data_IF_369707784469
#
_entry.id   IF_369707784469
#
_cell.length_a   1.000
_cell.length_b   1.000
_cell.length_c   1.000
_cell.angle_alpha   90.00
_cell.angle_beta   90.00
_cell.angle_gamma   90.00
#
_symmetry.space_group_name_H-M   'P 1'
#
loop_
_entity.id
_entity.type
_entity.pdbx_description
1 polymer ?
#
# COMPACT_ATOMS: atom_id res chain seq x y z
N UNK A 1 -16.26 11.71 3.35
CA UNK A 1 -14.89 11.88 2.86
C UNK A 1 -13.94 11.70 3.34
N UNK A 2 -12.81 11.01 2.38
CA UNK A 2 -11.36 10.27 2.89
C UNK A 2 -10.44 10.98 1.86
N UNK A 3 -8.99 10.91 2.53
CA UNK A 3 -7.63 11.86 1.57
C UNK A 3 -7.45 9.92 0.59
N UNK A 4 -7.10 10.71 -0.77
CA UNK A 4 -6.37 9.59 -1.22
C UNK A 4 -5.04 9.38 -0.96
N UNK A 5 -4.54 8.79 0.15
CA UNK A 5 -3.96 8.06 0.39
C UNK A 5 -3.20 6.50 -0.11
N UNK A 6 -2.14 6.16 -0.69
CA UNK A 6 -1.81 4.93 -1.31
C UNK A 6 -2.96 3.84 -1.41
N UNK A 7 -2.52 3.17 -1.41
CA UNK A 7 -3.08 1.96 -1.67
C UNK A 7 -4.43 1.32 -0.94
N UNK A 8 -4.37 1.60 0.47
CA UNK A 8 -5.47 1.71 1.50
C UNK A 8 -6.61 2.49 1.44
N UNK A 9 -6.39 3.48 0.62
CA UNK A 9 -7.74 4.01 0.87
C UNK A 9 -8.61 3.92 -0.80
N UNK A 10 -8.00 2.91 -1.13
CA UNK A 10 -8.97 2.34 -2.61
C UNK A 10 -10.23 1.47 -2.20
N UNK A 11 -9.25 0.18 -1.28
CA UNK A 11 -10.15 -0.62 -0.72
C UNK A 11 -11.63 -0.21 -0.10
N UNK A 12 -11.21 0.75 0.79
CA UNK A 12 -12.20 1.24 1.84
C UNK A 12 -13.15 1.96 1.14
N UNK A 13 -13.05 2.91 0.45
CA UNK A 13 -14.16 4.03 -0.68
C UNK A 13 -14.42 2.91 -1.46
N UNK A 14 -13.93 2.22 -2.18
CA UNK A 14 -14.80 1.06 -2.82
C UNK A 14 -15.73 0.03 -1.93
N UNK A 15 -15.33 -0.61 -1.34
CA UNK A 15 -16.58 -1.13 0.10
C UNK A 15 -17.40 0.03 0.44
N UNK A 16 -17.44 1.16 0.35
CA UNK A 16 -18.20 1.92 1.25
C UNK A 16 -19.12 2.63 0.63
N UNK A 17 -18.84 2.32 -1.08
CA UNK A 17 -19.85 2.40 -2.47
C UNK A 17 -20.54 1.55 -2.64
N UNK A 18 -20.03 0.33 -2.49
CA UNK A 18 -21.10 -0.94 -2.85
C UNK A 18 -21.38 -0.90 -1.57
N UNK A 19 -21.62 -0.95 -0.36
CA UNK A 19 -22.43 -0.86 0.44
C UNK A 19 -23.44 0.53 0.32
N UNK A 20 -23.73 1.68 -0.62
CA UNK A 20 -24.35 2.55 -1.33
C UNK A 20 -24.24 3.62 -0.24
N UNK A 21 -22.93 4.11 -0.01
CA UNK A 21 -22.71 5.38 0.65
C UNK A 21 -21.66 6.15 -0.15
N UNK A 22 -22.37 7.39 -0.21
CA UNK A 22 -21.83 8.15 -0.79
C UNK A 22 -20.03 8.80 -0.26
N UNK A 23 -19.36 8.37 -1.33
CA UNK A 23 -17.93 8.60 -0.63
C UNK A 23 -17.33 9.65 -2.00
N UNK A 24 -16.28 10.94 -1.12
CA UNK A 24 -15.36 11.47 -2.25
C UNK A 24 -13.89 11.51 -1.41
N UNK A 25 -13.06 11.55 -2.70
CA UNK A 25 -12.13 11.55 -2.26
C UNK A 25 -10.69 12.51 -2.77
N UNK A 26 -10.17 13.28 -1.58
CA UNK A 26 -9.46 14.49 -1.37
C UNK A 26 -8.21 14.09 -1.96
N UNK A 27 -8.03 14.49 -2.81
CA UNK A 27 -6.47 15.15 -3.21
C UNK A 27 -5.62 15.51 -1.90
N UNK A 28 -4.53 14.62 -1.65
CA UNK A 28 -3.43 14.92 -0.32
C UNK A 28 -3.26 16.16 -0.43
N UNK A 29 -2.45 16.44 -1.37
CA UNK A 29 -2.19 17.63 -1.94
C UNK A 29 -3.24 19.29 -1.52
N UNK A 30 -4.21 19.01 -2.00
CA UNK A 30 -5.53 20.36 -1.93
C UNK A 30 -5.82 20.42 -0.24
N UNK A 31 -6.24 18.95 0.16
CA UNK A 31 -6.65 18.78 1.75
C UNK A 31 -5.51 19.65 2.29
N UNK A 32 -4.08 19.40 2.08
CA UNK A 32 -3.59 20.08 2.93
C UNK A 32 -3.03 21.95 2.43
N UNK A 33 -3.26 22.22 1.27
CA UNK A 33 -3.23 23.67 0.74
C UNK A 33 -4.45 24.02 1.71
N UNK A 34 -5.39 23.40 1.53
CA UNK A 34 -6.72 23.96 2.16
C UNK A 34 -6.38 23.94 4.17
N UNK A 35 -5.90 23.26 4.39
CA UNK A 35 -5.36 23.54 6.03
C UNK A 35 -4.60 24.42 6.19
N UNK A 36 -3.75 24.59 5.10
CA UNK A 36 -2.44 25.77 5.29
C UNK A 36 -3.49 27.16 5.33
N UNK A 37 -4.24 27.14 4.49
CA UNK A 37 -5.03 28.60 3.95
C UNK A 37 -6.18 28.80 5.39
N UNK A 38 -6.45 27.62 5.90
CA UNK A 38 -7.17 27.95 7.40
C UNK A 38 -6.22 28.19 8.90
N UNK A 39 -4.90 28.20 8.45
CA UNK A 39 -4.33 28.37 9.54
C UNK A 39 -3.54 27.44 10.39
N UNK A 40 -4.07 26.10 9.70
CA UNK A 40 -3.73 24.88 10.74
C UNK A 40 -2.50 24.56 9.98
N UNK A 41 -1.52 24.14 10.83
CA UNK A 41 -0.30 23.75 10.83
C UNK A 41 0.23 22.67 11.62
N UNK A 42 -0.62 22.02 12.70
CA UNK A 42 -0.24 21.12 13.17
C UNK A 42 -0.35 19.91 12.29
N UNK A 43 -0.75 18.75 12.65
CA UNK A 43 -0.65 17.35 11.42
C UNK A 43 -1.01 16.31 12.62
N UNK A 44 -2.48 16.25 13.27
CA UNK A 44 -2.56 15.13 13.69
C UNK A 44 -4.28 14.63 13.20
N UNK A 45 -4.27 13.56 13.22
CA UNK A 45 -5.71 12.11 12.97
C UNK A 45 -6.82 13.08 13.61
N UNK A 46 -7.12 13.68 14.42
CA UNK A 46 -8.22 14.77 15.10
C UNK A 46 -8.02 16.13 14.09
N UNK A 47 -6.97 16.53 13.88
CA UNK A 47 -7.15 17.98 12.84
C UNK A 47 -7.07 17.74 11.42
N UNK A 48 -6.60 16.84 11.01
CA UNK A 48 -7.07 16.44 9.61
C UNK A 48 -8.50 15.91 9.11
N UNK A 49 -9.21 14.68 10.34
CA UNK A 49 -10.38 14.40 10.38
C UNK A 49 -11.20 15.60 10.04
N UNK A 50 -10.93 16.72 11.20
CA UNK A 50 -12.06 18.17 11.11
C UNK A 50 -11.56 18.57 9.78
N UNK A 51 -10.76 18.48 9.22
CA UNK A 51 -9.73 19.30 8.21
C UNK A 51 -10.62 18.85 7.39
N UNK A 52 -10.92 17.52 6.85
CA UNK A 52 -11.20 17.18 5.57
C UNK A 52 -13.17 16.94 5.69
N UNK A 53 -13.81 17.12 6.98
CA UNK A 53 -14.89 17.88 7.15
C UNK A 53 -14.97 19.18 6.80
N UNK A 54 -14.38 20.36 7.29
CA UNK A 54 -14.67 21.49 6.48
C UNK A 54 -14.52 21.60 5.28
N UNK A 55 -13.43 20.66 4.54
CA UNK A 55 -13.09 20.52 2.96
C UNK A 55 -14.29 20.32 2.39
N UNK A 56 -15.22 19.43 2.37
CA UNK A 56 -16.08 18.69 2.21
C UNK A 56 -17.28 19.52 2.23
N UNK A 57 -17.40 20.33 3.14
CA UNK A 57 -19.22 21.14 3.55
C UNK A 57 -18.44 22.41 2.92
N UNK A 58 -17.01 22.72 2.71
CA UNK A 58 -16.82 24.31 1.75
C UNK A 58 -16.78 23.88 0.25
N UNK A 59 -15.98 22.78 -0.44
CA UNK A 59 -16.23 22.67 -1.88
C UNK A 59 -16.65 21.57 -2.40
N UNK A 60 -17.61 20.88 -1.44
CA UNK A 60 -18.39 19.80 -2.19
C UNK A 60 -18.01 19.45 -3.51
N UNK A 61 -16.97 18.45 -2.73
CA UNK A 61 -16.19 17.92 -3.99
C UNK A 61 -17.44 16.70 -4.85
N UNK A 62 -16.60 16.30 -6.09
CA UNK A 62 -17.58 15.35 -6.44
C UNK A 62 -17.84 14.07 -5.77
N UNK A 63 -18.32 13.44 -6.44
CA UNK A 63 -18.29 11.91 -5.38
C UNK A 63 -17.62 10.78 -6.46
N UNK A 64 -17.05 9.95 -5.30
CA UNK A 64 -15.55 9.43 -6.39
C UNK A 64 -16.11 8.25 -6.81
N UNK A 65 -16.54 7.52 -7.99
CA UNK A 65 -17.19 6.38 -8.74
C UNK A 65 -16.05 5.57 -8.97
N UNK A 66 -16.13 4.32 -8.55
CA UNK A 66 -14.95 3.25 -8.47
C UNK A 66 -15.19 2.61 -10.31
N UNK A 67 -13.56 2.58 -10.47
CA UNK A 67 -13.94 1.80 -11.86
C UNK A 67 -14.18 0.42 -12.01
N UNK A 68 -15.10 -0.26 -13.02
CA UNK A 68 -16.19 -1.18 -12.83
C UNK A 68 -14.84 -2.50 -12.67
N UNK A 69 -15.92 -3.42 -12.24
CA UNK A 69 -15.57 -4.09 -11.30
C UNK A 69 -14.53 -4.95 -12.40
N UNK A 70 -14.57 -5.38 -13.41
CA UNK A 70 -13.42 -6.02 -14.12
C UNK A 70 -12.28 -5.12 -14.28
N UNK A 71 -12.35 -3.85 -14.45
CA UNK A 71 -11.09 -2.90 -14.32
C UNK A 71 -10.54 -3.42 -13.13
N UNK A 72 -10.93 -2.99 -11.71
CA UNK A 72 -10.62 -3.45 -10.64
C UNK A 72 -9.54 -4.99 -10.47
N UNK A 73 -10.35 -5.70 -11.08
CA UNK A 73 -10.08 -7.07 -11.18
C UNK A 73 -9.05 -7.20 -11.77
N UNK A 74 -8.76 -6.82 -13.21
CA UNK A 74 -7.21 -6.78 -14.51
C UNK A 74 -6.52 -5.81 -13.45
N UNK A 75 -6.65 -4.61 -12.68
CA UNK A 75 -5.17 -4.39 -11.82
C UNK A 75 -5.04 -5.16 -10.57
N UNK A 76 -5.99 -5.66 -10.33
CA UNK A 76 -5.34 -6.37 -8.87
C UNK A 76 -4.48 -7.37 -9.32
N UNK A 77 -4.61 -8.28 -10.63
CA UNK A 77 -4.28 -9.06 -11.66
C UNK A 77 -2.55 -8.97 -11.82
N UNK A 78 -2.35 -7.46 -12.63
CA UNK A 78 -0.97 -7.13 -12.61
C UNK A 78 -0.43 -7.06 -11.47
N UNK A 79 -0.95 -5.90 -10.47
CA UNK A 79 -0.23 -5.62 -9.21
C UNK A 79 0.30 -7.18 -8.85
N UNK A 80 -0.53 -8.12 -9.06
CA UNK A 80 0.03 -9.82 -8.03
C UNK A 80 1.26 -9.75 -9.02
N UNK A 81 0.94 -9.75 -10.03
CA UNK A 81 2.71 -10.43 -11.39
C UNK A 81 3.35 -9.42 -11.39
N UNK A 82 3.70 -8.17 -11.05
CA UNK A 82 4.53 -7.32 -10.68
C UNK A 82 5.23 -7.24 -9.67
N UNK A 83 4.77 -7.60 -8.51
CA UNK A 83 5.17 -8.39 -7.10
C UNK A 83 6.10 -9.57 -7.09
N UNK A 84 5.43 -10.62 -8.07
CA UNK A 84 5.73 -11.62 -7.87
C UNK A 84 7.48 -11.30 -9.38
N UNK A 85 7.34 -10.30 -10.03
CA UNK A 85 8.58 -10.84 -11.03
C UNK A 85 9.63 -9.92 -9.92
N UNK A 86 9.29 -8.73 -9.01
CA UNK A 86 10.10 -8.22 -8.48
C UNK A 86 10.60 -8.75 -7.10
N UNK A 87 10.11 -10.10 -7.45
CA UNK A 87 10.22 -11.71 -5.90
C UNK A 87 11.19 -12.00 -6.86
N UNK A 88 10.84 -12.57 -7.81
CA UNK A 88 11.77 -13.12 -9.08
C UNK A 88 13.42 -12.39 -9.10
N UNK A 89 13.11 -11.41 -9.64
CA UNK A 89 14.66 -10.24 -10.19
C UNK A 89 15.32 -10.56 -8.55
N UNK A 90 14.76 -10.37 -7.35
CA UNK A 90 15.51 -10.30 -6.27
C UNK A 90 16.21 -11.68 -5.94
N UNK A 91 15.28 -12.78 -6.18
CA UNK A 91 16.13 -14.32 -5.66
C UNK A 91 17.64 -14.33 -7.53
N UNK A 92 17.23 -14.32 -8.54
CA UNK A 92 18.25 -14.04 -9.22
C UNK A 92 19.77 -13.02 -8.79
N UNK A 93 19.32 -11.92 -8.61
CA UNK A 93 20.28 -10.99 -8.19
C UNK A 93 20.61 -11.82 -6.69
N UNK A 94 19.89 -12.88 -5.49
CA UNK A 94 20.65 -13.14 -4.78
C UNK A 94 21.53 -14.46 -5.08
N UNK A 95 21.25 -15.23 -6.25
CA UNK A 95 21.65 -16.45 -6.98
C UNK A 95 23.02 -16.24 -7.52
N UNK A 96 23.63 -15.19 -8.05
CA UNK A 96 24.05 -13.97 -9.12
C UNK A 96 25.31 -13.69 -7.92
N UNK A 97 24.81 -13.17 -6.76
CA UNK A 97 25.81 -12.17 -5.78
C UNK A 97 26.41 -14.00 -4.92
N UNK A 98 25.32 -14.80 -5.10
CA UNK A 98 25.98 -16.10 -3.98
C UNK A 98 27.33 -16.79 -4.92
N UNK A 99 26.84 -16.48 -6.27
CA UNK A 99 27.48 -17.39 -7.36
C UNK A 99 29.52 -17.02 -7.30
N UNK A 100 29.34 -15.04 -7.34
CA UNK A 100 30.46 -14.39 -7.35
C UNK A 100 31.17 -14.41 -6.26
N UNK A 101 30.47 -14.46 -5.37
CA UNK A 101 31.11 -13.93 -3.76
C UNK A 101 32.45 -15.71 -3.03
N UNK A 102 32.03 -16.83 -3.91
CA UNK A 102 32.69 -17.78 -4.13
C UNK A 102 32.68 -18.34 -2.33
N UNK A 103 30.99 -18.36 -1.91
CA UNK A 103 31.01 -18.90 -0.74
C UNK A 103 31.18 -20.51 -0.92
N UNK A 104 32.43 -21.08 -0.31
CA UNK A 104 32.68 -22.69 -0.35
C UNK A 104 31.13 -23.08 -0.31
N UNK A 105 31.45 -24.51 -1.50
CA UNK A 105 30.36 -25.65 -1.71
C UNK A 105 29.77 -25.97 -0.35
N UNK A 106 30.23 -26.24 0.85
CA UNK A 106 29.99 -26.69 2.04
C UNK A 106 28.66 -26.41 2.46
N UNK A 107 28.19 -24.58 2.09
CA UNK A 107 26.98 -23.75 2.56
C UNK A 107 25.97 -24.74 1.64
N UNK A 108 26.25 -25.08 0.91
CA UNK A 108 24.59 -25.27 -0.30
C UNK A 108 24.65 -27.12 0.47
N UNK A 109 25.12 -27.64 1.08
CA UNK A 109 25.27 -29.47 0.94
C UNK A 109 24.61 -29.38 2.38
N UNK A 110 23.67 -28.58 3.05
CA UNK A 110 23.22 -29.08 4.27
C UNK A 110 22.00 -30.33 3.78
N UNK A 111 22.42 -31.38 4.36
CA UNK A 111 21.51 -32.45 4.13
C UNK A 111 20.13 -32.33 5.13
N UNK A 112 18.63 -32.34 4.58
CA UNK A 112 17.44 -32.32 5.09
C UNK A 112 17.38 -32.70 6.60
N UNK A 113 18.06 -33.57 7.34
CA UNK A 113 18.21 -34.28 8.56
C UNK A 113 19.13 -32.95 9.40
N UNK A 114 19.36 -31.72 9.46
CA UNK A 114 20.16 -30.89 10.41
C UNK A 114 19.47 -30.02 11.09
N UNK A 115 18.27 -29.40 10.56
CA UNK A 115 17.02 -28.53 11.03
C UNK A 115 16.68 -28.79 12.51
N UNK A 116 17.23 -29.80 13.24
CA UNK A 116 16.28 -30.67 14.75
C UNK A 116 17.29 -30.01 15.93
N UNK A 117 18.73 -29.47 15.61
CA UNK A 117 19.09 -29.46 17.28
C UNK A 117 19.46 -27.95 17.03
N UNK A 118 19.23 -26.84 16.16
CA UNK A 118 19.46 -25.76 16.52
C UNK A 118 18.12 -24.39 16.74
N UNK A 119 17.20 -24.70 17.03
CA UNK A 119 15.95 -24.63 18.03
C UNK A 119 15.61 -25.07 19.28
N UNK A 120 16.87 -25.30 19.85
CA UNK A 120 16.35 -26.22 21.25
C UNK A 120 17.11 -25.03 22.59
N UNK A 121 17.14 -23.95 21.79
CA UNK A 121 18.38 -23.08 22.73
C UNK A 121 18.11 -21.37 22.04
N UNK A 122 16.58 -21.16 22.40
CA UNK A 122 16.19 -19.80 22.56
C UNK A 122 15.33 -19.52 23.13
#
# INVERSE_FOLDING_TARGET
>A
MMEATGVYHERLATELHDAGFRVSLANPHRSREFARGMGIMTKTDKVDAYMLACYAFLKKPHHWEPPSPEIRYLAALLRRRDVLLGDALREENRLEKNTCRQTHLQILSVPAGVWRSFCARR
#
